data_IF_238053625778
#
_entry.id   IF_238053625778
#
_cell.length_a   1.000
_cell.length_b   1.000
_cell.length_c   1.000
_cell.angle_alpha   90.00
_cell.angle_beta   90.00
_cell.angle_gamma   90.00
#
_symmetry.space_group_name_H-M   'P 1'
#
loop_
_entity.id
_entity.type
_entity.pdbx_description
1 polymer ?
#
# COMPACT_ATOMS: atom_id res chain seq x y z
N UNK A 1 -45.56 -26.73 6.37
CA UNK A 1 -46.17 -25.20 6.14
C UNK A 1 -45.79 -24.42 7.82
N UNK A 2 -44.42 -24.49 7.52
CA UNK A 2 -43.32 -23.26 8.40
C UNK A 2 -42.18 -22.97 7.41
N UNK A 3 -42.00 -22.03 6.48
CA UNK A 3 -41.24 -21.59 5.94
C UNK A 3 -40.04 -20.60 6.74
N UNK A 4 -39.05 -20.72 5.80
CA UNK A 4 -37.93 -19.82 5.94
C UNK A 4 -37.65 -18.45 6.80
N UNK A 5 -36.68 -18.03 7.36
CA UNK A 5 -34.89 -18.04 6.45
C UNK A 5 -33.99 -18.66 7.89
N UNK A 6 -33.15 -19.51 7.78
CA UNK A 6 -31.68 -19.03 8.29
C UNK A 6 -31.34 -17.80 8.11
N UNK A 7 -31.57 -16.96 8.09
CA UNK A 7 -31.07 -15.65 8.34
C UNK A 7 -29.26 -15.86 8.63
N UNK A 8 -28.34 -16.18 7.80
CA UNK A 8 -27.10 -15.65 7.59
C UNK A 8 -27.24 -14.16 7.61
N UNK A 9 -26.96 -13.29 8.78
CA UNK A 9 -26.84 -12.08 8.71
C UNK A 9 -25.40 -11.88 7.95
N UNK A 10 -25.78 -11.62 6.97
CA UNK A 10 -24.62 -11.19 6.15
C UNK A 10 -24.66 -9.62 6.69
N UNK A 11 -23.73 -9.65 7.52
CA UNK A 11 -23.00 -8.36 8.10
C UNK A 11 -22.46 -7.74 7.06
N UNK A 12 -23.63 -6.32 6.71
CA UNK A 12 -23.05 -5.11 5.88
C UNK A 12 -21.83 -4.78 5.69
N UNK A 13 -20.85 -5.18 4.92
CA UNK A 13 -19.29 -4.60 5.08
C UNK A 13 -19.19 -2.85 5.14
N UNK A 14 -19.46 -2.59 6.18
CA UNK A 14 -19.28 -1.58 6.95
C UNK A 14 -18.26 -0.34 6.85
N UNK A 15 -18.18 0.42 6.48
CA UNK A 15 -16.46 1.09 6.94
C UNK A 15 -16.33 0.73 8.46
N UNK A 16 -16.77 1.14 8.89
CA UNK A 16 -16.61 0.50 10.22
C UNK A 16 -16.15 -1.05 10.68
N UNK A 17 -16.93 -1.93 10.27
CA UNK A 17 -16.54 -3.10 10.47
C UNK A 17 -15.53 -3.66 9.78
N UNK A 18 -14.75 -3.11 8.52
CA UNK A 18 -13.75 -3.10 7.74
C UNK A 18 -12.56 -2.46 8.34
N UNK A 19 -12.89 -1.26 9.20
CA UNK A 19 -11.94 -0.30 9.89
C UNK A 19 -11.33 -1.26 10.99
N UNK A 20 -12.57 -2.18 11.64
CA UNK A 20 -12.32 -3.38 12.71
C UNK A 20 -11.08 -4.45 12.36
N UNK A 21 -12.10 -4.84 11.01
CA UNK A 21 -11.06 -6.00 10.86
C UNK A 21 -9.90 -6.00 10.32
N UNK A 22 -9.38 -4.84 10.07
CA UNK A 22 -7.95 -4.57 9.56
C UNK A 22 -7.32 -4.29 10.41
N UNK A 23 -7.77 -3.75 11.60
CA UNK A 23 -7.27 -3.48 12.85
C UNK A 23 -6.88 -4.87 13.64
N UNK A 24 -7.63 -5.44 13.97
CA UNK A 24 -7.50 -7.15 14.80
C UNK A 24 -6.72 -8.22 13.95
N UNK A 25 -6.98 -7.97 12.25
CA UNK A 25 -6.70 -9.47 11.22
C UNK A 25 -5.28 -8.96 10.74
N UNK A 26 -4.96 -7.65 9.79
CA UNK A 26 -3.70 -7.46 9.39
C UNK A 26 -2.90 -6.39 10.49
N UNK A 27 -3.08 -5.59 11.58
CA UNK A 27 -2.47 -5.30 12.55
C UNK A 27 -2.20 -3.62 11.98
N UNK A 28 -3.13 -3.08 11.26
CA UNK A 28 -3.17 -1.98 10.54
C UNK A 28 -3.66 -1.02 11.36
N UNK A 29 -3.20 -0.01 11.87
CA UNK A 29 -3.53 1.32 12.82
C UNK A 29 -4.32 1.79 11.70
N UNK A 30 -5.68 1.23 11.64
CA UNK A 30 -7.05 1.68 10.56
C UNK A 30 -7.96 2.81 11.42
N UNK A 31 -8.41 3.80 11.00
CA UNK A 31 -9.51 4.58 11.32
C UNK A 31 -10.39 4.81 10.13
N UNK A 32 -11.81 5.12 10.52
CA UNK A 32 -12.52 5.60 9.48
C UNK A 32 -12.46 7.10 9.70
N UNK A 33 -12.93 8.20 8.26
CA UNK A 33 -12.72 9.62 8.43
C UNK A 33 -14.31 9.47 8.41
N UNK A 34 -14.71 10.32 9.41
CA UNK A 34 -15.86 10.86 9.84
C UNK A 34 -16.99 11.31 8.72
N UNK A 35 -16.81 11.87 7.68
CA UNK A 35 -16.90 12.72 6.79
C UNK A 35 -17.44 11.81 5.61
N UNK A 36 -16.67 10.78 4.82
CA UNK A 36 -16.51 10.04 3.67
C UNK A 36 -17.09 8.72 3.89
N UNK A 37 -16.76 8.37 5.52
CA UNK A 37 -16.80 6.93 5.67
C UNK A 37 -15.58 5.98 5.21
N UNK A 38 -14.40 6.47 4.31
CA UNK A 38 -13.00 6.05 3.93
C UNK A 38 -12.19 5.72 5.18
N UNK A 39 -11.35 4.38 4.49
CA UNK A 39 -10.29 3.78 5.83
C UNK A 39 -9.17 4.32 5.16
N UNK A 40 -8.41 4.81 6.50
CA UNK A 40 -6.74 4.82 6.48
C UNK A 40 -6.37 4.98 7.34
N UNK A 41 -4.86 4.99 7.62
CA UNK A 41 -4.16 4.92 8.62
C UNK A 41 -3.06 5.69 8.71
N UNK A 42 -2.69 6.53 9.67
CA UNK A 42 -1.37 7.21 10.18
C UNK A 42 -0.08 6.49 10.10
N UNK A 43 0.68 7.18 8.99
CA UNK A 43 2.02 6.39 9.25
C UNK A 43 2.93 6.21 10.41
N UNK A 44 3.62 5.80 11.35
CA UNK A 44 3.85 5.69 12.45
C UNK A 44 4.34 4.41 13.04
N UNK A 45 3.59 3.38 13.59
CA UNK A 45 3.98 2.07 13.52
C UNK A 45 4.10 1.30 12.56
N UNK A 46 3.51 1.50 11.58
CA UNK A 46 3.45 1.18 10.09
C UNK A 46 3.64 2.12 9.00
N UNK A 47 4.96 1.98 8.38
CA UNK A 47 5.43 3.05 6.96
C UNK A 47 4.86 2.75 5.61
N UNK A 48 4.56 3.33 4.59
CA UNK A 48 4.86 2.85 3.12
C UNK A 48 5.42 3.71 2.05
N UNK A 49 5.33 3.16 0.98
CA UNK A 49 5.89 3.65 0.10
C UNK A 49 4.79 3.39 -1.04
N UNK A 50 4.97 4.91 -1.62
CA UNK A 50 4.01 5.65 -2.70
C UNK A 50 4.43 5.27 -3.91
N UNK A 51 4.68 4.63 -5.36
CA UNK A 51 5.15 4.82 -6.84
C UNK A 51 4.29 4.86 -7.79
N UNK A 52 5.04 4.97 -9.17
CA UNK A 52 4.03 4.64 -10.61
C UNK A 52 3.32 3.00 -10.21
N UNK A 53 2.42 3.10 -11.36
CA UNK A 53 1.89 1.55 -10.70
C UNK A 53 2.81 0.71 -11.40
N UNK A 54 3.24 1.32 -12.83
CA UNK A 54 4.27 0.42 -13.24
C UNK A 54 5.55 0.00 -12.48
N UNK A 55 5.86 0.79 -11.96
CA UNK A 55 7.11 0.51 -11.08
C UNK A 55 6.71 -0.54 -9.75
N UNK A 56 5.43 -0.28 -9.52
CA UNK A 56 4.89 -0.90 -8.21
C UNK A 56 4.95 -2.80 -9.09
N UNK A 57 4.16 -2.80 -10.28
CA UNK A 57 4.19 -3.84 -10.48
C UNK A 57 5.52 -4.75 -11.09
N UNK A 58 6.52 -3.83 -11.48
CA UNK A 58 7.69 -4.37 -11.82
C UNK A 58 8.29 -4.96 -9.94
N UNK A 59 8.60 -3.89 -9.16
CA UNK A 59 8.99 -4.28 -7.33
C UNK A 59 8.26 -5.40 -7.30
N UNK A 60 6.88 -5.59 -7.51
CA UNK A 60 5.89 -6.63 -6.81
C UNK A 60 6.33 -8.00 -7.28
N UNK A 61 6.27 -7.86 -8.92
CA UNK A 61 7.20 -8.95 -9.30
C UNK A 61 8.56 -9.57 -8.97
N UNK A 62 9.50 -8.68 -9.54
CA UNK A 62 10.73 -9.07 -8.66
C UNK A 62 10.80 -9.86 -6.98
N UNK A 63 10.20 -8.96 -6.57
CA UNK A 63 10.04 -9.88 -4.91
C UNK A 63 9.18 -10.82 -4.90
N UNK A 64 8.19 -11.47 -6.15
CA UNK A 64 7.90 -12.65 -5.68
C UNK A 64 8.71 -13.38 -6.42
N UNK A 65 9.87 -13.17 -7.83
CA UNK A 65 10.48 -13.84 -8.06
C UNK A 65 11.38 -14.26 -7.57
N UNK A 66 11.80 -13.37 -6.61
CA UNK A 66 12.68 -13.69 -5.39
C UNK A 66 12.24 -14.83 -4.44
N UNK A 67 11.35 -14.80 -4.19
CA UNK A 67 11.07 -15.33 -3.39
C UNK A 67 10.46 -14.47 -1.88
N UNK A 68 10.58 -13.42 -2.10
CA UNK A 68 10.47 -12.48 -0.83
C UNK A 68 8.68 -12.42 -0.56
N UNK A 69 8.29 -12.77 0.66
CA UNK A 69 6.94 -12.79 1.16
C UNK A 69 6.71 -11.29 1.02
N UNK A 70 5.41 -10.92 -0.01
CA UNK A 70 4.47 -9.93 -0.14
C UNK A 70 3.84 -9.74 1.05
N UNK A 71 4.15 -8.07 1.59
CA UNK A 71 2.81 -7.51 2.13
C UNK A 71 1.90 -7.07 1.47
N UNK A 72 0.91 -6.04 2.21
CA UNK A 72 -0.69 -5.13 1.46
C UNK A 72 0.02 -4.55 0.61
N UNK A 73 -0.25 -4.24 -0.74
CA UNK A 73 -0.29 -3.47 -1.62
C UNK A 73 -1.32 -2.91 -2.03
N UNK A 74 -1.62 -1.53 -1.50
CA UNK A 74 -2.69 -0.69 -2.49
C UNK A 74 -2.73 -0.20 -3.68
N UNK A 75 -3.71 -0.33 -4.46
CA UNK A 75 -3.49 0.21 -5.71
C UNK A 75 -4.69 1.42 -5.83
N UNK A 76 -4.20 2.59 -6.02
CA UNK A 76 -5.09 3.97 -6.41
C UNK A 76 -5.37 4.15 -8.05
N UNK A 77 -6.47 3.57 -8.07
CA UNK A 77 -6.53 3.44 -9.71
C UNK A 77 -6.36 4.53 -10.75
N UNK A 78 -6.97 5.77 -10.10
CA UNK A 78 -7.14 7.02 -10.86
C UNK A 78 -5.75 7.83 -10.74
N UNK A 79 -5.22 7.69 -9.59
CA UNK A 79 -4.13 8.47 -9.98
C UNK A 79 -2.71 7.40 -10.51
N UNK A 80 -2.81 6.35 -10.96
CA UNK A 80 -1.79 5.23 -11.31
C UNK A 80 -0.64 4.96 -10.34
N UNK A 81 -0.95 5.19 -9.13
CA UNK A 81 -0.23 4.83 -8.30
C UNK A 81 -0.28 3.15 -7.56
N UNK A 82 0.69 3.17 -7.25
CA UNK A 82 0.40 1.61 -5.95
C UNK A 82 1.61 2.17 -4.57
N UNK A 83 0.91 2.18 -3.05
CA UNK A 83 1.38 1.93 -2.15
C UNK A 83 1.77 0.44 -1.44
N UNK A 84 2.91 0.50 -1.09
CA UNK A 84 3.58 -0.95 -0.42
C UNK A 84 3.56 -0.64 1.08
N UNK A 85 2.66 -1.28 2.07
CA UNK A 85 2.38 -1.07 3.14
C UNK A 85 4.06 -2.03 3.73
N UNK A 86 4.82 -1.35 4.99
CA UNK A 86 5.99 -1.80 5.17
C UNK A 86 6.24 -1.70 6.55
N UNK A 87 7.31 -2.27 7.10
CA UNK A 87 7.82 -1.61 8.46
C UNK A 87 8.36 -0.40 8.40
N UNK A 88 8.37 0.69 9.30
CA UNK A 88 8.66 2.09 9.20
C UNK A 88 10.14 2.14 9.29
N UNK A 89 11.38 1.74 8.62
CA UNK A 89 12.28 1.48 8.71
C UNK A 89 13.39 2.12 7.93
N UNK A 90 12.99 2.59 7.04
CA UNK A 90 13.44 3.64 6.13
C UNK A 90 14.52 5.28 7.01
N UNK A 91 15.34 5.08 7.17
CA UNK A 91 15.90 6.53 7.45
C UNK A 91 15.85 7.62 7.23
N UNK A 92 15.26 8.43 7.89
CA UNK A 92 14.78 9.91 8.29
C UNK A 92 15.62 10.88 7.70
N UNK A 93 17.13 10.72 7.72
CA UNK A 93 18.10 11.70 7.40
C UNK A 93 19.23 10.81 6.14
N UNK A 94 18.62 9.95 5.12
CA UNK A 94 19.18 9.62 3.93
C UNK A 94 18.50 10.54 3.12
N UNK A 95 19.34 11.86 2.62
CA UNK A 95 18.72 12.80 1.96
C UNK A 95 19.15 12.12 0.32
N UNK A 96 20.21 11.09 0.15
CA UNK A 96 20.49 10.76 -1.07
C UNK A 96 19.56 10.20 -1.52
N UNK A 97 19.00 9.16 -0.97
CA UNK A 97 18.17 8.17 -0.99
C UNK A 97 16.74 8.95 -1.53
N UNK A 98 16.32 9.85 -0.77
CA UNK A 98 15.01 10.68 -0.98
C UNK A 98 15.24 11.55 -2.12
N UNK A 99 16.41 12.00 -3.00
CA UNK A 99 16.49 12.37 -4.15
C UNK A 99 16.66 11.59 -5.23
N UNK A 100 16.81 10.29 -4.71
CA UNK A 100 16.97 9.02 -5.87
C UNK A 100 15.28 8.93 -6.11
N UNK A 101 14.07 8.21 -4.52
CA UNK A 101 13.27 7.80 -4.83
C UNK A 101 12.32 9.45 -5.43
N UNK A 102 12.44 10.70 -5.17
CA UNK A 102 12.25 11.97 -6.30
C UNK A 102 12.52 11.61 -7.56
N UNK A 103 13.68 11.30 -7.71
CA UNK A 103 13.28 11.75 -9.01
C UNK A 103 13.23 10.36 -10.30
N UNK A 104 12.46 9.14 -9.41
CA UNK A 104 11.42 8.17 -9.06
C UNK A 104 10.20 8.21 -9.32
N UNK A 105 9.74 9.45 -9.02
CA UNK A 105 8.50 9.75 -8.65
C UNK A 105 8.21 8.68 -7.63
N UNK A 106 8.33 8.55 -6.64
CA UNK A 106 8.74 7.22 -5.58
C UNK A 106 8.39 8.47 -4.27
N UNK A 107 7.88 8.02 -3.30
CA UNK A 107 7.69 8.67 -2.15
C UNK A 107 7.37 7.76 -1.01
N UNK A 108 8.19 8.27 0.09
CA UNK A 108 7.94 7.76 1.87
C UNK A 108 7.13 7.96 2.61
N UNK A 109 6.01 7.85 3.02
CA UNK A 109 5.22 8.18 4.21
C UNK A 109 5.91 8.58 5.47
N UNK A 110 6.12 10.10 5.09
CA UNK A 110 6.73 10.33 6.76
C UNK A 110 5.94 10.09 8.02
N UNK A 111 6.51 9.96 8.99
CA UNK A 111 5.72 9.78 10.27
C UNK A 111 4.59 11.08 10.62
N UNK A 112 2.76 10.61 10.60
CA UNK A 112 1.87 11.21 10.52
C UNK A 112 1.31 11.64 9.14
N UNK A 113 1.79 10.86 8.32
CA UNK A 113 1.26 11.09 6.50
C UNK A 113 -0.02 9.78 6.78
N UNK A 114 -0.67 10.28 6.11
CA UNK A 114 -2.14 9.76 5.90
C UNK A 114 -1.92 8.70 4.78
N UNK A 115 -2.44 7.35 4.71
CA UNK A 115 -2.50 6.21 3.95
C UNK A 115 -3.85 5.83 3.88
N UNK A 116 -4.88 6.11 2.73
CA UNK A 116 -5.46 5.52 2.35
C UNK A 116 -6.01 4.03 1.89
N UNK A 117 -6.94 3.24 2.28
CA UNK A 117 -6.84 1.75 2.49
C UNK A 117 -8.18 1.50 2.06
N UNK A 118 -8.52 0.36 0.99
CA UNK A 118 -9.53 0.05 0.56
C UNK A 118 -10.71 -0.01 1.35
N UNK A 119 -11.58 0.79 1.61
CA UNK A 119 -13.11 1.27 1.82
C UNK A 119 -14.21 0.74 1.79
N UNK A 120 -15.45 -0.10 2.04
CA UNK A 120 -16.51 -0.30 1.27
C UNK A 120 -17.03 1.42 0.88
N UNK A 121 -16.93 2.51 1.51
CA UNK A 121 -17.87 3.55 1.23
C UNK A 121 -17.36 3.50 -0.33
N UNK A 122 -16.17 3.62 -0.64
CA UNK A 122 -16.10 3.55 -2.27
C UNK A 122 -16.84 3.09 -3.04
N UNK A 123 -17.51 2.11 -2.71
CA UNK A 123 -18.43 1.64 -3.86
C UNK A 123 -17.91 1.13 -5.00
N UNK A 124 -18.41 1.22 -6.10
CA UNK A 124 -18.22 0.37 -7.43
C UNK A 124 -17.03 1.54 -8.13
N UNK A 125 -16.84 2.79 -7.41
CA UNK A 125 -15.89 3.28 -8.18
C UNK A 125 -14.86 3.17 -7.61
N UNK A 126 -14.16 2.74 -6.61
CA UNK A 126 -13.31 1.76 -6.52
C UNK A 126 -11.74 2.60 -6.36
N UNK A 127 -11.76 3.20 -5.72
CA UNK A 127 -10.31 4.74 -5.48
C UNK A 127 -9.37 3.87 -4.92
N UNK A 128 -9.96 2.70 -3.65
CA UNK A 128 -8.82 2.00 -3.34
C UNK A 128 -8.66 0.77 -3.48
N UNK A 129 -8.16 -0.41 -4.23
CA UNK A 129 -8.19 -1.76 -4.38
C UNK A 129 -6.83 -2.44 -4.05
N UNK A 130 -7.26 -3.60 -3.44
CA UNK A 130 -5.86 -4.24 -3.30
C UNK A 130 -5.15 -4.74 -4.66
N UNK A 131 -3.86 -4.47 -5.02
CA UNK A 131 -3.16 -4.96 -5.94
C UNK A 131 -2.41 -6.44 -4.61
N UNK A 132 -2.51 -6.23 -3.74
CA UNK A 132 -2.01 -7.71 -3.12
C UNK A 132 -2.22 -7.45 -1.47
N UNK A 133 -3.39 -8.43 -1.71
CA UNK A 133 -4.42 -8.30 -0.29
C UNK A 133 -3.71 -8.84 1.37
N UNK A 134 -3.63 -8.10 2.27
CA UNK A 134 -2.84 -8.33 3.65
C UNK A 134 -3.45 -9.82 3.94
N UNK A 135 -2.24 -10.91 4.41
CA UNK A 135 -2.49 -12.35 4.44
C UNK A 135 -2.66 -12.43 6.10
N UNK A 136 -2.32 -11.11 7.02
CA UNK A 136 -1.81 -11.17 8.13
C UNK A 136 -1.41 -9.68 8.68
N UNK A 137 -0.23 -9.78 9.96
CA UNK A 137 0.31 -8.60 9.96
C UNK A 137 2.00 -8.28 9.48
N UNK A 138 2.01 -9.67 8.61
CA UNK A 138 3.04 -9.33 7.76
C UNK A 138 3.63 -7.94 7.30
N UNK A 139 4.69 -7.55 7.18
CA UNK A 139 5.12 -6.07 6.35
C UNK A 139 6.63 -6.23 5.82
N UNK A 140 7.02 -6.21 4.94
CA UNK A 140 8.31 -6.34 4.37
C UNK A 140 9.05 -5.04 5.07
N UNK A 141 10.18 -5.43 5.43
CA UNK A 141 11.67 -4.16 5.39
C UNK A 141 11.47 -3.14 4.26
N UNK A 142 10.94 -1.37 4.70
CA UNK A 142 11.26 -0.57 3.33
C UNK A 142 12.15 -0.54 2.39
N UNK A 143 13.23 -1.13 3.02
CA UNK A 143 14.58 -1.59 2.34
C UNK A 143 14.62 -2.44 1.60
N UNK A 144 14.40 -3.76 1.36
CA UNK A 144 13.62 -4.74 0.65
C UNK A 144 13.02 -4.14 -0.40
N UNK A 145 12.07 -3.17 -0.37
CA UNK A 145 11.51 -2.73 -1.59
C UNK A 145 12.13 -1.88 -2.19
N UNK A 146 13.20 -0.68 -1.51
CA UNK A 146 13.72 0.04 -2.27
C UNK A 146 14.55 -0.42 -3.02
N UNK A 147 15.27 -1.83 -2.51
CA UNK A 147 16.57 -2.31 -3.72
C UNK A 147 15.58 -3.21 -4.16
N UNK A 148 14.63 -3.39 -4.52
CA UNK A 148 14.00 -4.37 -5.75
C UNK A 148 13.38 -3.11 -6.51
N UNK A 149 13.35 -2.33 -6.23
CA UNK A 149 12.89 -0.06 -7.10
C UNK A 149 14.17 -0.40 -7.70
N UNK A 150 15.56 -0.30 -7.27
CA UNK A 150 16.60 0.35 -7.72
C UNK A 150 16.90 -0.96 -9.26
N UNK A 151 16.53 -1.88 -9.18
CA UNK A 151 16.47 -3.56 -9.82
C UNK A 151 15.54 -2.98 -10.87
N UNK A 152 14.13 -2.49 -10.76
CA UNK A 152 13.20 -2.60 -11.92
C UNK A 152 12.73 -1.03 -12.33
N UNK A 153 14.00 -0.26 -11.49
CA UNK A 153 13.58 1.46 -12.27
C UNK A 153 14.39 1.21 -13.78
N UNK A 154 14.07 2.52 -14.92
CA UNK A 154 14.74 2.53 -15.70
C UNK A 154 15.96 2.64 -15.77
N UNK A 155 16.60 2.02 -16.75
CA UNK A 155 17.98 2.21 -16.97
C UNK A 155 18.37 3.89 -16.93
N UNK A 156 18.67 4.27 -16.11
CA UNK A 156 18.92 6.05 -16.68
C UNK A 156 19.72 6.08 -18.34
N UNK A 157 19.41 6.49 -18.88
CA UNK A 157 20.30 6.49 -20.24
C UNK A 157 21.28 7.13 -19.94
N UNK A 158 22.28 6.34 -19.47
CA UNK A 158 23.84 7.67 -19.80
C UNK A 158 23.54 8.15 -21.25
N UNK A 159 23.48 9.28 -20.89
CA UNK A 159 23.64 10.19 -22.23
C UNK A 159 25.33 10.24 -22.23
N UNK A 160 26.23 9.20 -22.86
CA UNK A 160 27.40 9.43 -23.31
C UNK A 160 28.23 10.98 -23.52
N UNK A 161 28.75 11.78 -23.06
CA UNK A 161 29.42 12.91 -23.72
C UNK A 161 29.80 12.16 -25.09
N UNK A 162 29.18 12.78 -25.89
CA UNK A 162 29.46 13.27 -27.43
C UNK A 162 30.71 13.66 -27.56
N UNK A 163 31.62 13.50 -28.19
CA UNK A 163 32.91 13.58 -28.63
C UNK A 163 33.55 14.94 -29.12
#
# INVERSE_FOLDING_TARGET
>A
MRDIDDATVVLADTPAARCRFYRETFGLPARVQPELGRIFFVSGSVGAITMPAQLGAGVRAHLLDRGVRLGPIVSHPRSKRWTFVIVPDIPDSDMGLFAELFRLNVSVARQGARIALPSPADGDLGFRVWAHAPRGTYRPCGMVVVEAMRVCAPARRRTSPDR
#
